data_IF_187987467295
#
_entry.id   IF_187987467295
#
_cell.length_a   1.000
_cell.length_b   1.000
_cell.length_c   1.000
_cell.angle_alpha   90.00
_cell.angle_beta   90.00
_cell.angle_gamma   90.00
#
_symmetry.space_group_name_H-M   'P 1'
#
loop_
_entity.id
_entity.type
_entity.pdbx_description
1 polymer ?
#
# COMPACT_ATOMS: atom_id res chain seq x y z
N UNK A 1 8.34 20.32 -4.25
CA UNK A 1 7.60 18.98 -5.25
C UNK A 1 6.21 18.87 -4.08
N UNK A 2 5.09 18.29 -4.45
CA UNK A 2 3.82 18.37 -3.67
C UNK A 2 3.36 16.29 -3.69
N UNK A 3 3.14 15.98 -2.51
CA UNK A 3 2.79 14.55 -2.29
C UNK A 3 2.10 13.71 -3.60
N UNK A 4 1.70 14.41 -4.47
CA UNK A 4 0.89 13.42 -5.74
C UNK A 4 1.91 13.75 -6.89
N UNK A 5 2.88 14.69 -6.40
CA UNK A 5 3.60 14.35 -8.20
C UNK A 5 4.81 13.58 -7.50
N UNK A 6 5.16 13.45 -6.50
CA UNK A 6 6.28 12.31 -5.52
C UNK A 6 5.56 11.28 -5.96
N UNK A 7 3.73 10.84 -5.67
CA UNK A 7 3.76 9.82 -5.77
C UNK A 7 3.72 9.18 -7.22
N UNK A 8 3.57 9.80 -8.39
CA UNK A 8 3.26 9.75 -9.53
C UNK A 8 4.84 9.67 -10.22
N UNK A 9 5.85 10.33 -9.44
CA UNK A 9 7.47 9.97 -10.00
C UNK A 9 7.95 8.93 -9.93
N UNK A 10 7.18 8.14 -8.21
CA UNK A 10 7.61 6.64 -7.97
C UNK A 10 6.71 5.68 -8.85
N UNK A 11 5.75 5.96 -9.04
CA UNK A 11 4.62 4.85 -9.84
C UNK A 11 5.50 4.83 -11.25
N UNK A 12 5.89 6.10 -11.98
CA UNK A 12 6.77 6.34 -13.32
C UNK A 12 7.96 5.06 -13.17
N UNK A 13 9.09 5.77 -12.03
CA UNK A 13 10.24 4.35 -11.70
C UNK A 13 9.92 3.39 -11.65
N UNK A 14 8.54 3.04 -10.99
CA UNK A 14 8.38 1.36 -10.95
C UNK A 14 8.48 1.08 -12.40
N UNK A 15 7.51 1.86 -13.19
CA UNK A 15 6.91 1.20 -13.63
C UNK A 15 8.25 0.94 -15.25
N UNK A 16 8.99 2.02 -15.63
CA UNK A 16 9.75 2.21 -16.57
C UNK A 16 11.19 1.50 -16.51
N UNK A 17 11.67 1.57 -14.95
CA UNK A 17 12.94 0.88 -14.15
C UNK A 17 12.66 -0.59 -13.63
N UNK A 18 12.18 -1.43 -13.74
CA UNK A 18 11.45 -1.83 -12.55
C UNK A 18 12.10 -1.85 -10.79
N UNK A 19 12.07 -0.63 -10.40
CA UNK A 19 12.51 -0.17 -9.36
C UNK A 19 11.49 -0.71 -8.28
N UNK A 20 12.28 -0.96 -7.14
CA UNK A 20 11.48 -1.14 -5.76
C UNK A 20 10.48 0.07 -5.18
N UNK A 21 9.29 -0.55 -5.23
CA UNK A 21 8.36 0.66 -4.71
C UNK A 21 8.75 1.46 -3.73
N UNK A 22 9.13 0.64 -2.65
CA UNK A 22 9.35 1.21 -0.95
C UNK A 22 11.12 2.18 -1.08
N UNK A 23 11.92 1.60 -2.00
CA UNK A 23 13.13 2.24 -1.76
C UNK A 23 13.15 3.52 -2.79
N UNK A 24 12.23 3.88 -3.94
CA UNK A 24 12.36 4.46 -4.89
C UNK A 24 11.31 6.03 -4.20
N UNK A 25 9.95 5.13 -3.55
CA UNK A 25 9.33 6.42 -2.71
C UNK A 25 9.99 6.96 -1.43
N UNK A 26 10.82 6.21 -0.71
CA UNK A 26 11.68 6.78 0.71
C UNK A 26 12.34 7.53 0.40
N UNK A 27 13.44 7.37 -1.44
CA UNK A 27 14.16 8.43 -1.89
C UNK A 27 13.35 9.62 -2.60
N UNK A 28 12.22 9.62 -2.63
CA UNK A 28 11.57 10.19 -3.53
C UNK A 28 11.08 11.52 -2.74
N UNK A 29 10.49 10.90 -1.33
CA UNK A 29 9.96 11.44 -0.13
C UNK A 29 11.08 12.54 0.47
N UNK A 30 12.31 11.80 0.79
CA UNK A 30 13.48 12.38 1.15
C UNK A 30 13.89 13.71 0.49
N UNK A 31 13.95 13.81 -1.08
CA UNK A 31 14.65 14.33 -1.94
C UNK A 31 14.00 15.37 -2.33
N UNK A 32 12.14 15.42 -2.31
CA UNK A 32 11.10 16.11 -2.38
C UNK A 32 10.83 16.96 -1.21
N UNK A 33 11.58 17.03 -0.33
CA UNK A 33 11.51 17.42 1.25
C UNK A 33 9.99 17.63 1.92
N UNK A 34 9.28 16.31 1.93
CA UNK A 34 7.97 16.11 2.28
C UNK A 34 8.10 16.35 3.54
N UNK A 35 7.32 17.32 3.95
CA UNK A 35 6.42 17.04 5.57
C UNK A 35 6.32 15.46 6.23
N UNK A 36 5.65 15.09 6.84
CA UNK A 36 4.66 14.24 7.82
C UNK A 36 4.08 13.54 7.14
N UNK A 37 2.53 14.96 7.02
CA UNK A 37 1.53 15.13 5.84
C UNK A 37 1.57 14.41 5.40
N UNK A 38 2.56 15.51 3.94
CA UNK A 38 2.69 14.64 2.59
C UNK A 38 3.26 13.75 2.40
N UNK A 39 4.48 12.94 3.20
CA UNK A 39 5.48 11.85 2.44
C UNK A 39 4.07 10.69 3.20
N UNK A 40 3.28 10.64 4.31
CA UNK A 40 2.09 9.87 4.19
C UNK A 40 0.95 9.62 3.26
N UNK A 41 0.81 11.28 2.79
CA UNK A 41 -0.37 11.19 1.62
C UNK A 41 0.73 10.46 0.06
N UNK A 42 1.88 10.35 -0.25
CA UNK A 42 2.43 10.44 -1.40
C UNK A 42 2.83 8.90 -1.31
N UNK A 43 2.94 8.03 0.20
CA UNK A 43 2.55 6.69 0.15
C UNK A 43 1.70 6.03 0.05
N UNK A 44 0.76 6.51 0.73
CA UNK A 44 -0.82 5.89 0.77
C UNK A 44 -1.25 6.09 -0.77
N UNK A 45 -0.94 7.12 -1.97
CA UNK A 45 -1.25 7.49 -3.14
C UNK A 45 -0.28 6.18 -4.30
N UNK A 46 0.90 6.16 -3.84
CA UNK A 46 1.86 5.33 -4.72
C UNK A 46 1.65 3.32 -4.20
N UNK A 47 1.65 2.97 -3.39
CA UNK A 47 0.98 2.33 -2.77
C UNK A 47 -0.16 1.78 -3.24
N UNK A 48 -1.52 2.49 -2.82
CA UNK A 48 -2.65 2.07 -2.87
C UNK A 48 -2.85 2.34 -4.52
N UNK A 49 -2.31 2.65 -5.61
CA UNK A 49 -2.68 2.66 -7.10
C UNK A 49 -1.75 1.50 -7.29
N UNK A 50 -0.78 1.01 -7.30
CA UNK A 50 -0.08 0.04 -7.24
C UNK A 50 -0.94 -1.37 -6.60
N UNK A 51 -1.16 -1.51 -5.42
CA UNK A 51 -1.65 -2.47 -5.22
C UNK A 51 -3.10 -2.41 -5.66
N UNK A 52 -4.27 -1.81 -5.93
CA UNK A 52 -5.43 -1.49 -6.95
C UNK A 52 -5.41 -1.33 -8.26
N UNK A 53 -4.58 -1.42 -8.80
CA UNK A 53 -4.38 -1.23 -10.60
C UNK A 53 -4.66 -2.13 -11.31
N UNK A 54 -5.56 -3.44 -11.48
CA UNK A 54 -6.40 -3.57 -11.86
C UNK A 54 -8.03 -3.25 -11.78
N UNK A 55 -8.06 -3.18 -10.71
CA UNK A 55 -9.65 -2.89 -10.35
C UNK A 55 -9.88 -1.04 -10.75
N UNK A 56 -8.54 -0.38 -10.36
CA UNK A 56 -8.98 1.16 -10.69
C UNK A 56 -8.82 1.36 -12.70
N UNK A 57 -8.17 -0.40 -13.57
CA UNK A 57 -8.11 -0.27 -15.10
C UNK A 57 -9.93 -0.42 -15.17
N UNK A 58 -10.40 -1.60 -14.11
CA UNK A 58 -12.05 -1.96 -14.48
C UNK A 58 -12.84 -0.88 -14.27
N UNK A 59 -12.28 0.27 -13.12
CA UNK A 59 -13.41 1.42 -13.56
C UNK A 59 -12.98 2.72 -14.81
N UNK A 60 -11.46 2.75 -14.91
CA UNK A 60 -11.38 3.70 -15.68
C UNK A 60 -11.76 2.54 -17.44
N UNK A 61 -11.98 1.79 -17.81
CA UNK A 61 -12.92 1.14 -19.08
C UNK A 61 -14.12 1.32 -18.67
N UNK A 62 -15.12 1.82 -17.58
CA UNK A 62 -16.02 2.48 -17.95
C UNK A 62 -16.53 3.90 -17.95
N UNK A 63 -15.55 4.38 -17.80
CA UNK A 63 -15.67 5.85 -17.93
C UNK A 63 -14.95 6.28 -19.46
N UNK A 64 -14.51 5.65 -20.28
CA UNK A 64 -13.35 6.07 -21.21
C UNK A 64 -14.38 5.25 -22.36
N UNK A 65 -14.31 6.59 -23.69
CA UNK A 65 -14.85 5.88 -25.19
C UNK A 65 -13.60 4.62 -25.98
N UNK A 66 -12.97 4.48 -25.11
CA UNK A 66 -11.50 3.86 -25.62
C UNK A 66 -11.35 2.66 -24.75
N UNK A 67 -10.30 2.03 -24.97
CA UNK A 67 -9.53 1.11 -24.21
C UNK A 67 -8.33 1.75 -23.68
N UNK A 68 -8.42 1.42 -22.13
CA UNK A 68 -7.12 1.77 -21.47
C UNK A 68 -5.85 1.14 -21.82
N UNK A 69 -5.67 0.51 -22.18
CA UNK A 69 -4.42 -0.30 -22.88
C UNK A 69 -4.17 1.00 -24.22
N UNK A 70 -5.14 1.39 -24.95
CA UNK A 70 -4.32 2.48 -25.46
C UNK A 70 -3.97 4.12 -25.07
N UNK A 71 -4.19 4.40 -23.82
CA UNK A 71 -3.85 5.31 -22.91
C UNK A 71 -2.19 5.46 -22.72
N UNK A 72 -1.67 6.55 -23.48
CA UNK A 72 -0.26 6.32 -22.89
C UNK A 72 0.25 5.95 -21.09
N UNK A 73 1.14 5.85 -21.09
CA UNK A 73 1.19 5.25 -19.44
C UNK A 73 1.01 6.18 -18.39
N UNK A 74 2.10 7.30 -18.82
CA UNK A 74 1.68 8.56 -18.28
C UNK A 74 0.42 8.87 -17.55
N UNK A 75 -0.27 9.03 -18.88
CA UNK A 75 -1.91 9.34 -18.69
C UNK A 75 -2.47 8.73 -17.81
N UNK A 76 -2.56 7.10 -18.02
CA UNK A 76 -2.80 6.22 -17.06
C UNK A 76 -2.15 6.23 -15.44
N UNK A 77 -1.51 6.71 -15.44
CA UNK A 77 -0.66 6.72 -14.02
C UNK A 77 -1.65 8.06 -13.51
N UNK A 78 -1.65 8.80 -14.01
CA UNK A 78 -2.67 9.79 -13.49
C UNK A 78 -3.86 9.63 -13.50
N UNK A 79 -4.55 8.87 -13.81
CA UNK A 79 -5.80 9.12 -14.20
C UNK A 79 -6.33 7.60 -13.00
N UNK A 80 -5.09 6.87 -12.63
CA UNK A 80 -5.33 6.33 -11.15
C UNK A 80 -4.78 6.76 -10.76
N UNK A 81 -4.05 7.64 -10.14
CA UNK A 81 -3.87 8.71 -9.02
C UNK A 81 -5.08 9.40 -8.68
N UNK A 82 -5.80 10.07 -9.63
CA UNK A 82 -7.13 10.60 -9.65
C UNK A 82 -8.29 9.53 -9.07
N UNK A 83 -8.49 8.68 -10.05
CA UNK A 83 -9.39 7.76 -9.00
C UNK A 83 -9.63 6.76 -7.89
N UNK A 84 -8.18 6.67 -7.57
CA UNK A 84 -7.63 6.17 -5.97
C UNK A 84 -7.87 7.33 -5.22
N UNK A 85 -8.02 8.23 -5.17
CA UNK A 85 -8.17 9.09 -4.57
C UNK A 85 -9.99 9.70 -4.61
N UNK A 86 -10.46 9.67 -5.25
CA UNK A 86 -12.01 9.87 -5.26
C UNK A 86 -12.70 8.90 -5.35
N UNK A 87 -12.59 7.08 -5.28
CA UNK A 87 -13.21 5.73 -4.84
C UNK A 87 -12.24 5.35 -3.30
N UNK A 88 -11.29 5.73 -3.37
CA UNK A 88 -10.64 5.16 -1.73
C UNK A 88 -10.14 5.86 -0.79
N UNK A 89 -10.29 7.55 -1.02
CA UNK A 89 -9.96 8.55 -0.18
C UNK A 89 -11.42 9.18 0.27
N UNK A 90 -11.69 9.25 1.71
CA UNK A 90 -12.88 9.67 2.02
C UNK A 90 -12.59 11.15 2.43
N UNK A 91 -11.01 11.45 2.82
CA UNK A 91 -10.67 12.54 3.47
C UNK A 91 -10.03 13.69 2.35
N UNK A 92 -10.02 13.08 0.57
CA UNK A 92 -9.21 14.09 -0.24
C UNK A 92 -10.87 14.65 -1.15
N UNK A 93 -11.22 15.79 -0.77
CA UNK A 93 -12.14 16.63 -1.73
C UNK A 93 -11.87 15.84 -3.10
N UNK A 94 -13.39 15.66 -3.68
CA UNK A 94 -13.08 15.16 -5.26
C UNK A 94 -12.54 16.21 -6.27
N UNK A 95 -12.93 17.86 -5.95
CA UNK A 95 -12.75 18.62 -6.49
C UNK A 95 -10.73 18.92 -6.53
N UNK A 96 -10.49 18.44 -5.61
CA UNK A 96 -9.00 18.94 -5.47
C UNK A 96 -8.00 17.35 -6.28
N UNK A 97 -8.91 16.10 -6.39
CA UNK A 97 -8.27 14.65 -6.95
C UNK A 97 -8.46 15.13 -8.23
N UNK A 98 -9.04 15.77 -8.85
CA UNK A 98 -9.65 16.46 -10.67
C UNK A 98 -8.48 17.41 -10.55
N UNK A 99 -8.52 18.50 -10.00
CA UNK A 99 -7.59 19.61 -10.37
C UNK A 99 -6.20 19.45 -10.42
N UNK A 100 -5.65 18.81 -9.33
CA UNK A 100 -4.34 18.28 -9.24
C UNK A 100 -3.82 17.56 -10.23
N UNK A 101 -5.04 16.42 -10.17
CA UNK A 101 -4.18 15.81 -11.63
C UNK A 101 -4.56 16.17 -13.13
N UNK A 102 -5.45 17.47 -13.27
CA UNK A 102 -5.05 18.11 -14.38
C UNK A 102 -3.89 18.94 -14.89
N UNK A 103 -3.39 19.26 -13.52
CA UNK A 103 -2.18 20.34 -13.36
C UNK A 103 -0.58 19.05 -13.23
N UNK A 104 -1.19 17.72 -13.25
CA UNK A 104 0.06 17.01 -13.57
C UNK A 104 -0.12 16.41 -15.00
N UNK A 105 -1.30 16.76 -15.46
CA UNK A 105 -1.23 16.29 -16.74
C UNK A 105 -0.72 17.13 -18.08
N UNK A 106 -0.81 18.60 -17.54
CA UNK A 106 -0.25 19.87 -17.75
C UNK A 106 1.30 19.56 -17.86
N UNK A 107 1.95 19.43 -16.89
CA UNK A 107 3.27 19.28 -16.31
C UNK A 107 4.26 17.71 -16.91
N UNK A 108 3.36 16.97 -17.28
CA UNK A 108 4.28 15.28 -17.30
C UNK A 108 3.54 15.14 -18.87
N UNK A 109 2.43 15.71 -19.58
CA UNK A 109 2.22 15.55 -20.78
C UNK A 109 2.12 16.49 -22.12
N UNK A 110 3.12 17.58 -21.77
CA UNK A 110 3.35 18.88 -22.72
C UNK A 110 3.37 18.16 -24.17
N UNK A 111 3.61 17.12 -24.41
CA UNK A 111 3.54 16.92 -26.11
C UNK A 111 2.09 16.68 -26.04
N UNK A 112 1.39 16.36 -25.30
CA UNK A 112 -0.54 16.03 -25.71
C UNK A 112 -0.97 17.07 -25.21
N UNK A 113 -1.28 17.66 -25.96
CA UNK A 113 -1.95 19.23 -25.81
C UNK A 113 -3.53 18.42 -25.03
N UNK A 114 -4.18 17.30 -25.73
CA UNK A 114 -5.60 16.49 -25.41
C UNK A 114 -5.34 15.85 -23.72
N UNK A 115 -3.83 15.35 -23.28
CA UNK A 115 -4.50 15.09 -22.18
C UNK A 115 -4.94 15.53 -20.85
N UNK A 116 -4.40 17.32 -20.66
CA UNK A 116 -5.48 17.51 -19.76
C UNK A 116 -7.33 17.94 -19.82
N UNK A 117 -7.32 18.00 -21.07
CA UNK A 117 -8.59 18.17 -21.20
C UNK A 117 -9.41 16.27 -21.18
N UNK A 118 -8.85 15.30 -21.42
CA UNK A 118 -8.81 14.33 -21.29
C UNK A 118 -9.00 13.54 -19.93
N UNK A 119 -7.97 14.03 -18.90
CA UNK A 119 -7.90 13.91 -17.54
C UNK A 119 -9.06 14.32 -16.82
N UNK A 120 -9.53 15.79 -17.31
CA UNK A 120 -10.45 16.02 -16.65
C UNK A 120 -12.09 15.58 -16.97
N UNK A 121 -12.21 15.56 -18.04
CA UNK A 121 -13.47 14.32 -18.53
C UNK A 121 -13.24 13.91 -17.42
N UNK A 122 -12.83 12.51 -17.87
CA UNK A 122 -12.73 11.43 -17.23
C UNK A 122 -12.92 11.53 -15.65
N UNK A 123 -12.46 12.54 -15.11
CA UNK A 123 -12.01 12.31 -13.49
C UNK A 123 -13.51 13.15 -13.15
N UNK A 124 -14.06 13.72 -13.94
CA UNK A 124 -15.29 14.52 -13.46
C UNK A 124 -16.68 13.43 -13.30
N UNK A 125 -16.24 12.89 -15.09
CA UNK A 125 -17.64 11.60 -15.30
C UNK A 125 -17.26 10.70 -13.95
N UNK A 126 -16.12 10.39 -13.18
CA UNK A 126 -15.91 9.52 -12.18
C UNK A 126 -16.69 9.77 -10.81
N UNK A 127 -16.67 11.27 -10.54
CA UNK A 127 -17.19 11.77 -9.78
C UNK A 127 -18.84 11.85 -9.69
N UNK A 128 -18.92 12.18 -10.93
CA UNK A 128 -20.45 12.10 -11.26
C UNK A 128 -21.07 10.61 -10.82
N UNK A 129 -20.27 9.79 -11.67
CA UNK A 129 -20.68 8.14 -11.35
C UNK A 129 -20.73 7.62 -10.23
N UNK A 130 -20.02 8.17 -9.21
CA UNK A 130 -19.58 7.40 -8.14
C UNK A 130 -20.58 6.90 -7.50
N UNK A 131 -20.61 5.37 -6.98
CA UNK A 131 -21.59 4.41 -6.62
C UNK A 131 -22.51 3.95 -8.01
N UNK A 132 -22.45 4.36 -9.17
CA UNK A 132 -23.00 3.79 -10.29
C UNK A 132 -22.40 3.02 -11.08
N UNK A 133 -21.21 3.00 -10.58
CA UNK A 133 -20.22 2.07 -12.02
C UNK A 133 -20.22 1.05 -11.80
N UNK A 134 -20.34 -0.26 -12.48
CA UNK A 134 -20.54 -1.74 -12.03
C UNK A 134 -19.46 -2.27 -11.17
N UNK A 135 -19.56 -2.62 -10.58
CA UNK A 135 -18.45 -3.61 -9.32
C UNK A 135 -18.03 -4.46 -10.40
N UNK A 136 -16.73 -4.93 -10.26
CA UNK A 136 -15.90 -5.70 -10.58
C UNK A 136 -16.11 -7.45 -10.09
N UNK A 137 -16.67 -8.17 -11.05
CA UNK A 137 -17.48 -9.31 -10.43
C UNK A 137 -16.07 -10.53 -10.97
N UNK A 138 -14.96 -10.24 -10.96
CA UNK A 138 -13.99 -11.36 -11.45
C UNK A 138 -13.29 -10.74 -10.48
N UNK A 139 -12.24 -11.97 -9.41
CA UNK A 139 -11.47 -11.99 -8.60
C UNK A 139 -10.06 -11.38 -9.16
N UNK A 140 -9.56 -11.26 -10.83
CA UNK A 140 -8.77 -10.38 -10.78
C UNK A 140 -9.31 -9.41 -10.46
N UNK A 141 -9.86 -8.69 -11.00
CA UNK A 141 -10.28 -7.15 -11.22
C UNK A 141 -10.85 -6.67 -9.75
N UNK A 142 -11.32 -7.70 -8.67
CA UNK A 142 -12.18 -7.42 -7.73
C UNK A 142 -11.11 -6.73 -6.46
N UNK A 143 -9.73 -8.04 -6.62
CA UNK A 143 -8.79 -8.05 -5.54
C UNK A 143 -7.55 -7.39 -6.20
N UNK A 144 -6.98 -7.15 -7.79
CA UNK A 144 -6.22 -6.61 -8.21
C UNK A 144 -5.24 -7.73 -8.25
N UNK A 145 -5.22 -8.67 -8.79
CA UNK A 145 -4.55 -9.59 -8.25
C UNK A 145 -4.56 -10.52 -9.75
N UNK A 146 -3.36 -11.07 -10.59
CA UNK A 146 -3.25 -11.37 -12.05
C UNK A 146 -3.86 -12.70 -11.95
N UNK A 147 -4.63 -13.02 -13.27
CA UNK A 147 -5.40 -14.56 -12.89
C UNK A 147 -3.88 -15.55 -12.85
N UNK A 148 -3.11 -15.27 -13.71
CA UNK A 148 -1.89 -16.07 -13.42
C UNK A 148 -1.99 -16.86 -12.21
N UNK A 149 -1.55 -15.79 -10.94
CA UNK A 149 -1.21 -16.05 -9.34
C UNK A 149 -2.55 -16.40 -9.14
N UNK A 150 -3.69 -16.04 -9.01
CA UNK A 150 -5.07 -16.49 -8.39
C UNK A 150 -4.74 -18.13 -8.68
N UNK A 151 -4.70 -18.40 -9.81
CA UNK A 151 -4.86 -19.92 -10.63
C UNK A 151 -3.62 -20.59 -9.32
N UNK A 152 -2.40 -19.84 -10.00
CA UNK A 152 -1.54 -20.90 -8.77
C UNK A 152 -1.63 -20.94 -7.38
N UNK A 153 -2.52 -19.68 -6.63
CA UNK A 153 -2.20 -20.03 -5.19
C UNK A 153 -3.80 -20.48 -4.94
N UNK A 154 -4.79 -20.51 -5.82
CA UNK A 154 -5.72 -21.69 -5.78
C UNK A 154 -5.93 -23.20 -5.95
N UNK A 155 -4.24 -23.32 -6.35
CA UNK A 155 -4.10 -24.88 -6.07
C UNK A 155 -3.12 -25.50 -5.04
N UNK A 156 -2.88 -24.10 -4.50
CA UNK A 156 -2.52 -24.62 -2.85
C UNK A 156 -3.67 -24.13 -1.82
N UNK A 157 -4.32 -23.56 -2.28
CA UNK A 157 -5.36 -22.93 -0.73
C UNK A 157 -6.90 -23.56 -0.96
N UNK A 158 -7.01 -24.16 -2.15
CA UNK A 158 -8.60 -24.31 -2.44
C UNK A 158 -9.45 -23.32 -3.20
N UNK A 159 -10.35 -23.55 -4.03
CA UNK A 159 -11.19 -22.92 -4.64
C UNK A 159 -12.53 -22.32 -3.26
N UNK A 160 -12.43 -22.90 -2.31
CA UNK A 160 -13.25 -22.45 -1.24
C UNK A 160 -12.82 -21.14 -0.25
N UNK A 161 -11.42 -20.90 -0.15
CA UNK A 161 -10.68 -20.22 0.64
C UNK A 161 -9.96 -19.12 -0.41
N UNK A 162 -9.83 -19.56 -1.35
CA UNK A 162 -9.02 -18.12 -2.75
C UNK A 162 -9.27 -16.66 -2.40
N UNK A 163 -11.09 -16.76 -2.12
CA UNK A 163 -11.38 -15.52 -1.80
C UNK A 163 -10.87 -14.79 -0.38
N UNK A 164 -11.07 -15.30 0.19
CA UNK A 164 -10.55 -15.47 1.76
C UNK A 164 -9.01 -14.87 1.70
N UNK A 165 -8.10 -15.59 0.95
CA UNK A 165 -6.78 -15.25 0.65
C UNK A 165 -6.59 -14.17 0.12
N UNK A 166 -7.48 -13.90 -0.69
CA UNK A 166 -7.34 -12.54 -1.41
C UNK A 166 -7.56 -11.40 -0.65
N UNK A 167 -8.84 -11.63 0.26
CA UNK A 167 -9.40 -10.39 0.47
C UNK A 167 -8.28 -9.97 1.94
N UNK A 168 -7.98 -10.78 2.38
CA UNK A 168 -6.44 -10.74 3.86
C UNK A 168 -5.66 -10.13 2.93
N UNK A 169 -5.22 -10.95 2.04
CA UNK A 169 -4.06 -10.04 1.08
C UNK A 169 -4.19 -8.87 0.52
N UNK A 170 -5.35 -8.09 0.80
CA UNK A 170 -5.36 -6.73 0.44
C UNK A 170 -6.01 -6.01 1.65
N UNK A 171 -5.92 -6.45 2.88
CA UNK A 171 -6.15 -5.44 3.93
C UNK A 171 -5.29 -5.18 4.49
N UNK A 172 -4.95 -4.27 4.84
CA UNK A 172 -3.48 -2.75 5.85
C UNK A 172 -2.71 -3.99 6.82
N UNK A 173 -1.50 -4.60 6.65
CA UNK A 173 -1.14 -5.57 7.49
C UNK A 173 -1.25 -4.52 8.75
N UNK A 174 -1.51 -4.89 10.13
CA UNK A 174 -0.80 -4.69 11.38
C UNK A 174 0.64 -4.65 11.26
N UNK A 175 0.94 -3.66 11.89
CA UNK A 175 2.05 -3.29 12.46
C UNK A 175 2.63 -4.72 13.62
N UNK A 176 3.61 -5.61 13.60
CA UNK A 176 3.57 -6.47 14.31
C UNK A 176 4.82 -6.54 14.95
N UNK A 177 5.14 -7.20 16.00
CA UNK A 177 6.49 -7.06 16.75
C UNK A 177 6.92 -7.83 17.06
N UNK A 178 7.99 -8.54 17.35
CA UNK A 178 8.49 -9.67 18.69
C UNK A 178 9.26 -8.74 19.43
N UNK A 179 8.99 -9.32 20.65
CA UNK A 179 9.62 -8.96 21.73
C UNK A 179 11.12 -9.59 22.15
N UNK A 180 12.16 -8.85 22.49
CA UNK A 180 13.16 -9.49 22.46
C UNK A 180 13.29 -9.75 23.98
N UNK A 181 13.20 -11.34 24.12
CA UNK A 181 12.55 -11.89 25.46
C UNK A 181 13.67 -12.16 26.20
N UNK A 182 15.18 -11.70 25.75
CA UNK A 182 16.60 -11.88 26.46
C UNK A 182 16.81 -10.52 27.15
N UNK A 183 15.65 -9.45 26.90
CA UNK A 183 16.11 -8.04 27.89
C UNK A 183 14.66 -7.76 28.47
N UNK A 184 13.37 -8.34 28.11
CA UNK A 184 12.02 -7.41 28.69
C UNK A 184 11.11 -9.02 28.08
N UNK A 185 10.03 -8.86 29.05
CA UNK A 185 8.76 -9.37 28.84
C UNK A 185 7.63 -8.87 27.79
N UNK A 186 6.71 -9.51 27.80
CA UNK A 186 5.69 -8.58 26.67
C UNK A 186 5.06 -7.86 27.71
N UNK A 187 4.78 -8.37 28.31
CA UNK A 187 4.00 -7.43 29.62
C UNK A 187 4.70 -6.17 29.72
N UNK A 188 5.67 -5.85 30.23
CA UNK A 188 6.43 -5.42 30.32
C UNK A 188 6.84 -3.94 29.42
N UNK A 189 7.33 -4.46 28.03
CA UNK A 189 7.43 -4.22 26.81
C UNK A 189 5.69 -3.30 26.77
N UNK A 190 4.91 -3.82 26.86
CA UNK A 190 3.22 -3.21 26.46
C UNK A 190 3.15 -2.19 27.33
N UNK A 191 3.39 -1.79 28.38
CA UNK A 191 3.40 -1.32 29.39
C UNK A 191 4.41 0.20 29.19
N UNK A 192 5.76 -0.28 28.73
CA UNK A 192 6.89 0.70 28.17
C UNK A 192 6.31 1.40 26.89
N UNK A 193 5.67 1.02 25.85
CA UNK A 193 5.24 1.69 24.77
C UNK A 193 3.70 2.03 24.75
N UNK A 194 2.79 1.84 25.76
CA UNK A 194 1.63 2.38 26.53
C UNK A 194 2.35 3.61 26.70
N UNK A 195 3.20 4.07 27.95
CA UNK A 195 3.97 5.08 27.99
C UNK A 195 4.26 5.80 26.87
N UNK A 196 5.15 5.75 26.15
CA UNK A 196 5.37 6.16 25.11
C UNK A 196 4.78 6.54 23.77
N UNK A 197 3.18 6.21 23.94
CA UNK A 197 1.73 6.61 23.30
C UNK A 197 1.84 5.65 22.27
N UNK A 198 2.16 4.93 22.52
CA UNK A 198 1.79 3.90 21.38
C UNK A 198 1.22 2.52 22.19
N UNK A 199 -0.40 1.95 21.53
CA UNK A 199 -1.04 1.11 21.58
C UNK A 199 -0.30 -0.49 21.20
N UNK A 200 -0.38 -0.84 22.26
CA UNK A 200 0.45 -2.80 21.68
C UNK A 200 -0.70 -3.45 22.32
N UNK A 201 -0.89 -4.29 21.70
CA UNK A 201 -1.67 -5.36 21.87
C UNK A 201 -1.32 -7.34 21.81
N UNK A 202 -1.51 -8.31 22.60
CA UNK A 202 -0.89 -9.46 22.62
C UNK A 202 -1.39 -9.85 21.28
N UNK A 203 -0.73 -10.60 20.17
CA UNK A 203 -0.89 -11.26 18.99
C UNK A 203 -1.65 -12.40 19.18
N UNK A 204 -3.04 -12.59 18.30
CA UNK A 204 -4.21 -13.83 18.90
C UNK A 204 -2.80 -14.86 19.13
N UNK A 205 -2.19 -15.56 18.40
CA UNK A 205 -1.86 -16.77 18.35
C UNK A 205 -0.38 -17.08 18.13
N UNK A 206 0.55 -15.87 18.40
CA UNK A 206 2.08 -15.86 18.08
C UNK A 206 2.49 -15.53 19.50
N UNK A 207 3.32 -16.34 20.40
CA UNK A 207 3.56 -15.80 22.05
C UNK A 207 4.88 -14.77 21.66
N UNK A 208 4.93 -13.99 21.87
CA UNK A 208 5.47 -12.82 22.37
C UNK A 208 5.94 -12.06 20.91
N UNK A 209 4.76 -11.72 20.65
CA UNK A 209 4.35 -11.03 19.48
C UNK A 209 3.55 -10.23 19.69
N UNK A 210 3.47 -8.88 19.64
CA UNK A 210 2.46 -7.59 19.75
C UNK A 210 2.18 -6.99 18.45
N UNK A 211 1.36 -6.37 18.34
CA UNK A 211 0.38 -6.01 17.53
C UNK A 211 0.25 -4.20 17.62
N UNK A 212 0.86 -3.49 17.18
CA UNK A 212 1.38 -2.20 17.48
C UNK A 212 0.30 -1.33 16.94
N UNK A 213 -0.31 -0.21 17.44
CA UNK A 213 -0.86 0.83 16.42
C UNK A 213 -0.66 2.35 16.92
N UNK A 214 -0.73 3.24 16.18
CA UNK A 214 -0.70 4.56 16.23
C UNK A 214 1.29 4.60 16.32
N UNK A 215 2.34 3.65 15.62
CA UNK A 215 3.64 3.55 16.10
C UNK A 215 3.90 5.30 15.49
N UNK A 216 3.26 6.07 14.57
CA UNK A 216 4.48 6.54 13.72
C UNK A 216 5.55 6.25 13.15
N UNK A 217 7.04 7.14 13.65
CA UNK A 217 8.11 6.56 12.29
C UNK A 217 9.26 5.51 14.21
N UNK A 218 8.33 4.01 13.93
CA UNK A 218 9.49 3.14 15.06
C UNK A 218 10.72 3.31 15.19
N UNK A 219 11.56 4.16 14.39
CA UNK A 219 13.00 4.39 14.63
C UNK A 219 13.09 5.48 15.91
N UNK A 220 12.00 6.26 15.88
CA UNK A 220 12.30 7.00 16.91
C UNK A 220 12.12 6.70 18.23
N UNK A 221 11.45 5.56 18.56
CA UNK A 221 10.86 5.24 19.86
C UNK A 221 11.83 4.68 20.39
N UNK A 222 11.69 4.67 21.93
CA UNK A 222 13.02 4.45 22.70
C UNK A 222 13.42 3.17 22.90
N UNK A 223 11.89 2.60 22.63
CA UNK A 223 11.90 1.25 23.14
C UNK A 223 12.78 0.31 21.59
N UNK A 224 12.46 1.01 20.62
CA UNK A 224 13.27 0.49 19.73
C UNK A 224 14.59 0.81 19.50
N UNK A 225 15.09 2.13 19.56
CA UNK A 225 16.48 1.95 19.95
C UNK A 225 17.07 1.21 20.80
N UNK A 226 16.37 0.83 22.33
CA UNK A 226 16.67 0.04 23.24
C UNK A 226 17.07 -1.46 22.97
N UNK A 227 16.64 -1.56 21.56
CA UNK A 227 16.54 -2.97 21.17
C UNK A 227 15.80 -4.00 22.16
N UNK A 228 14.65 -3.28 22.78
CA UNK A 228 13.58 -3.96 23.03
C UNK A 228 12.72 -5.14 22.40
N UNK A 229 12.81 -4.91 21.46
CA UNK A 229 11.52 -5.48 20.31
C UNK A 229 12.47 -5.48 18.79
N UNK A 230 11.69 -6.11 17.37
CA UNK A 230 12.37 -5.89 16.19
C UNK A 230 10.85 -5.97 15.68
N UNK A 231 11.01 -5.70 14.71
CA UNK A 231 9.69 -5.42 12.81
C UNK A 231 9.83 -6.87 12.54
N UNK A 232 9.24 -7.70 13.12
CA UNK A 232 9.04 -9.08 12.49
C UNK A 232 7.35 -9.23 11.93
N UNK A 233 6.87 -10.22 11.20
CA UNK A 233 5.77 -11.01 10.54
C UNK A 233 5.40 -11.91 11.44
N UNK A 234 4.49 -12.41 12.45
CA UNK A 234 4.45 -14.12 12.72
C UNK A 234 4.59 -14.92 11.94
N UNK A 235 4.19 -14.93 10.76
CA UNK A 235 4.82 -16.34 9.95
C UNK A 235 6.19 -16.55 9.69
N UNK A 236 6.66 -15.35 9.79
CA UNK A 236 7.99 -15.61 9.70
C UNK A 236 8.75 -16.24 10.96
N UNK A 237 8.10 -15.59 12.14
CA UNK A 237 8.49 -16.76 12.96
C UNK A 237 8.16 -17.99 13.49
N UNK A 238 6.92 -18.13 12.79
CA UNK A 238 6.46 -19.47 12.90
C UNK A 238 7.44 -20.51 12.06
N UNK A 239 8.18 -19.99 11.10
CA UNK A 239 8.91 -21.09 10.37
C UNK A 239 10.07 -21.20 11.10
N UNK A 240 10.44 -20.63 12.40
CA UNK A 240 11.87 -20.74 12.95
C UNK A 240 11.32 -21.36 13.90
N UNK A 241 10.31 -21.48 14.80
CA UNK A 241 9.45 -22.17 15.74
C UNK A 241 9.45 -23.69 14.70
N UNK A 242 8.78 -23.90 13.78
CA UNK A 242 8.47 -25.47 13.12
C UNK A 242 10.12 -26.07 12.98
N UNK A 243 10.65 -25.23 12.96
CA UNK A 243 12.02 -25.95 12.54
C UNK A 243 12.65 -27.00 14.20
N UNK A 244 11.88 -26.55 15.12
CA UNK A 244 11.95 -27.80 16.45
C UNK A 244 13.81 -27.25 16.54
N UNK A 245 13.96 -26.13 16.61
CA UNK A 245 15.74 -25.99 17.21
C UNK A 245 16.03 -27.02 18.44
N UNK A 246 17.12 -27.57 18.80
CA UNK A 246 17.30 -28.20 20.39
C UNK A 246 17.67 -26.93 21.02
N UNK A 247 17.36 -27.45 22.54
CA UNK A 247 17.29 -26.71 23.63
C UNK A 247 18.57 -26.15 24.52
N UNK A 248 19.53 -27.35 23.80
CA UNK A 248 21.11 -27.05 23.59
C UNK A 248 21.84 -25.89 22.67
N UNK A 249 23.06 -25.54 23.26
CA UNK A 249 23.69 -24.43 22.39
C UNK A 249 24.06 -25.24 20.89
N UNK A 250 23.33 -24.73 19.89
CA UNK A 250 23.45 -24.66 18.92
C UNK A 250 24.19 -23.48 18.03
N UNK A 251 25.26 -24.31 16.89
CA UNK A 251 25.48 -23.28 15.90
C UNK A 251 24.90 -23.18 14.66
N UNK A 252 24.14 -22.10 14.21
CA UNK A 252 23.58 -22.82 13.26
C UNK A 252 24.17 -21.29 12.25
N UNK A 253 24.55 -21.93 10.85
CA UNK A 253 25.54 -21.50 9.77
C UNK A 253 24.43 -20.55 8.82
#
# INVERSE_FOLDING_TARGET
>A
MGARETALNALIACRKEGAWSNGVLKEYIARDRLDSRDAALASRLCYGVLQNRLKLDFYLQQLLTGKVKSLRPVVRDILHLGLYQIYELDKVPDNAAVSESVDLAKKYCKKQRFAPGLVNGVLRNAVKTKGSLKEPASLEDKYSTPWELIKLLRDYVGKDRIEMMLRANNEAPSTTVQVNTLKISADTLRQRLEGEGVSAQPHDWMPDCLVLNGTGDLEKLPAFREGLFYVQDPAAKLSVLCAELPKEPIRLL
#
